data_IF_293010019980
#
_entry.id   IF_293010019980
#
_cell.length_a   1.000
_cell.length_b   1.000
_cell.length_c   1.000
_cell.angle_alpha   90.00
_cell.angle_beta   90.00
_cell.angle_gamma   90.00
#
_symmetry.space_group_name_H-M   'P 1'
#
loop_
_entity.id
_entity.type
_entity.pdbx_description
1 polymer ?
#
# COMPACT_ATOMS: atom_id res chain seq x y z
N UNK A 1 -8.88 6.91 14.97
CA UNK A 1 -10.69 6.79 14.91
C UNK A 1 -10.89 5.85 13.60
N UNK A 2 -12.51 5.30 13.29
CA UNK A 2 -12.45 4.89 12.33
C UNK A 2 -12.20 5.39 10.88
N UNK A 3 -12.64 6.69 10.82
CA UNK A 3 -12.22 7.33 9.64
C UNK A 3 -10.43 7.33 8.96
N UNK A 4 -9.64 7.49 9.66
CA UNK A 4 -8.73 7.42 9.70
C UNK A 4 -8.14 5.73 9.41
N UNK A 5 -8.93 4.56 9.81
CA UNK A 5 -8.66 3.50 9.33
C UNK A 5 -9.02 3.38 7.92
N UNK A 6 -10.34 3.59 7.60
CA UNK A 6 -10.76 4.04 5.89
C UNK A 6 -9.83 4.71 4.91
N UNK A 7 -9.17 5.75 5.40
CA UNK A 7 -7.95 6.05 5.02
C UNK A 7 -7.07 5.71 4.73
N UNK A 8 -6.55 4.50 5.55
CA UNK A 8 -5.19 4.23 5.47
C UNK A 8 -5.46 2.97 5.08
N UNK A 9 -7.03 2.20 4.57
CA UNK A 9 -7.29 1.22 3.45
C UNK A 9 -7.04 1.70 2.41
N UNK A 10 -7.77 3.03 1.92
CA UNK A 10 -7.31 3.85 0.82
C UNK A 10 -6.17 3.84 0.20
N UNK A 11 -5.47 4.36 1.11
CA UNK A 11 -4.20 4.70 0.80
C UNK A 11 -3.32 3.04 0.22
N UNK A 12 -3.79 2.17 1.66
CA UNK A 12 -2.71 1.05 1.00
C UNK A 12 -3.60 0.64 -0.26
N UNK A 13 -4.79 0.57 -0.68
CA UNK A 13 -4.76 -0.26 -2.54
C UNK A 13 -4.74 1.21 -2.87
N UNK A 14 -4.65 2.01 -2.89
CA UNK A 14 -3.94 3.08 -4.20
C UNK A 14 -2.54 2.94 -3.79
N UNK A 15 -1.76 2.48 -3.20
CA UNK A 15 -0.63 2.23 -3.60
C UNK A 15 -0.16 0.41 -4.26
N UNK A 16 -1.37 -0.32 -3.89
CA UNK A 16 -0.94 -1.83 -4.40
C UNK A 16 -1.82 -1.25 -6.14
N UNK A 17 -2.55 -0.51 -6.39
CA UNK A 17 -3.03 -0.19 -7.61
C UNK A 17 -1.78 0.30 -8.41
N UNK A 18 -1.47 1.63 -7.55
CA UNK A 18 -0.50 2.22 -8.37
C UNK A 18 0.97 1.61 -9.05
N UNK A 19 1.48 0.49 -8.09
CA UNK A 19 2.41 -0.72 -8.22
C UNK A 19 2.47 -1.77 -9.39
N UNK A 20 0.88 -2.27 -9.62
CA UNK A 20 0.49 -2.84 -10.65
C UNK A 20 0.81 -2.11 -11.57
N UNK A 21 -0.12 -0.66 -12.10
CA UNK A 21 0.51 0.28 -13.23
C UNK A 21 1.65 0.55 -13.56
N UNK A 22 2.68 0.69 -12.76
CA UNK A 22 4.07 0.69 -12.53
C UNK A 22 4.48 -0.40 -13.50
N UNK A 23 4.17 -1.49 -12.89
CA UNK A 23 4.67 -2.33 -13.93
C UNK A 23 4.41 -2.86 -14.94
N UNK A 24 2.91 -2.26 -15.39
CA UNK A 24 2.56 -2.01 -16.97
C UNK A 24 3.02 -1.13 -17.81
N UNK A 25 3.12 0.30 -17.14
CA UNK A 25 4.08 0.98 -17.62
C UNK A 25 5.53 0.81 -17.98
N UNK A 26 6.35 -0.12 -17.58
CA UNK A 26 7.14 -0.58 -17.29
C UNK A 26 7.70 -1.64 -18.72
N UNK A 27 6.28 -2.30 -18.73
CA UNK A 27 6.23 -2.94 -20.06
C UNK A 27 5.82 -2.57 -20.81
N UNK A 28 5.21 -1.41 -20.87
CA UNK A 28 4.66 -1.04 -22.34
C UNK A 28 5.90 -0.25 -23.09
N UNK A 29 7.20 0.33 -21.88
CA UNK A 29 8.56 0.74 -22.64
C UNK A 29 9.42 -0.06 -23.24
N UNK A 30 9.58 -1.24 -21.99
CA UNK A 30 10.61 -2.43 -22.29
C UNK A 30 9.96 -3.77 -23.42
N UNK A 31 8.39 -3.95 -23.46
CA UNK A 31 8.38 -4.88 -23.98
C UNK A 31 7.57 -4.83 -25.60
N UNK A 32 6.30 -4.04 -25.24
CA UNK A 32 5.29 -3.78 -26.08
C UNK A 32 6.46 -1.93 -27.09
N UNK A 33 7.51 -1.89 -26.61
CA UNK A 33 8.13 -0.67 -27.48
C UNK A 33 7.72 0.74 -27.79
N UNK A 34 6.36 1.15 -26.81
CA UNK A 34 5.55 1.72 -26.70
C UNK A 34 5.70 2.89 -25.79
N UNK A 35 5.48 3.93 -25.14
CA UNK A 35 5.72 5.06 -24.65
C UNK A 35 7.09 5.36 -24.10
N UNK A 36 7.49 6.52 -23.06
CA UNK A 36 9.05 6.78 -22.58
C UNK A 36 8.73 6.68 -21.61
N UNK A 37 9.73 6.49 -20.40
CA UNK A 37 9.75 5.38 -19.16
C UNK A 37 8.99 6.83 -18.14
N UNK A 38 8.87 8.07 -18.58
CA UNK A 38 8.05 8.96 -18.26
C UNK A 38 7.29 8.84 -16.92
N UNK A 39 6.53 8.20 -17.89
CA UNK A 39 4.65 7.38 -16.88
C UNK A 39 5.44 6.55 -16.20
N UNK A 40 6.32 5.43 -16.17
CA UNK A 40 6.54 4.82 -15.45
C UNK A 40 7.46 5.57 -13.90
N UNK A 41 7.89 6.46 -13.99
CA UNK A 41 8.81 6.90 -13.50
C UNK A 41 8.21 7.92 -12.82
N UNK A 42 7.35 8.85 -13.07
CA UNK A 42 6.22 9.76 -12.24
C UNK A 42 5.50 9.22 -11.12
N UNK A 43 4.78 8.13 -12.09
CA UNK A 43 3.87 7.80 -11.00
C UNK A 43 4.79 6.83 -9.90
N UNK A 44 5.86 6.39 -10.48
CA UNK A 44 7.17 6.07 -9.21
C UNK A 44 6.84 6.94 -8.16
N UNK A 45 7.57 8.19 -8.19
CA UNK A 45 7.36 9.03 -7.43
C UNK A 45 6.20 9.74 -6.34
N UNK A 46 5.41 9.43 -7.38
CA UNK A 46 4.11 9.55 -6.91
C UNK A 46 3.13 8.86 -5.65
N UNK A 47 3.45 7.75 -6.01
CA UNK A 47 3.36 6.63 -5.06
C UNK A 47 3.79 7.06 -3.53
N UNK A 48 4.91 8.01 -3.43
CA UNK A 48 5.19 8.41 -2.05
C UNK A 48 3.95 8.81 -1.17
N UNK A 49 2.93 9.28 -2.20
CA UNK A 49 1.65 10.39 -1.23
C UNK A 49 1.14 8.81 -0.54
N UNK A 50 0.67 8.16 -1.40
CA UNK A 50 -0.15 7.15 -0.80
C UNK A 50 0.66 6.36 0.62
N UNK A 51 1.66 6.06 0.64
CA UNK A 51 2.92 5.77 1.85
C UNK A 51 2.61 6.58 3.09
N UNK A 52 3.31 8.16 2.74
CA UNK A 52 3.11 8.89 3.37
C UNK A 52 1.68 9.03 4.32
N UNK A 53 0.61 8.99 3.52
CA UNK A 53 -0.99 9.01 4.31
C UNK A 53 -1.10 7.88 4.77
N UNK A 54 -0.64 6.77 4.61
CA UNK A 54 -0.59 5.55 5.22
C UNK A 54 0.07 5.79 6.76
N UNK A 55 1.75 6.06 6.64
CA UNK A 55 2.38 6.31 7.59
C UNK A 55 1.60 7.42 8.99
N UNK A 56 0.90 8.53 8.28
CA UNK A 56 0.50 9.02 9.47
C UNK A 56 -0.77 8.69 9.67
N UNK A 57 -1.71 7.83 8.93
CA UNK A 57 -2.93 7.31 9.10
C UNK A 57 -2.76 6.09 10.17
N UNK A 58 -1.99 5.35 10.53
CA UNK A 58 -1.59 4.41 11.05
C UNK A 58 -1.31 4.60 12.64
N UNK A 59 -0.64 6.06 12.96
CA UNK A 59 -0.57 6.72 14.18
C UNK A 59 -2.23 7.25 14.60
N UNK A 60 -2.41 7.98 14.08
CA UNK A 60 -3.85 8.48 13.81
C UNK A 60 -5.09 7.68 14.26
N UNK A 61 -4.81 6.53 13.42
CA UNK A 61 -5.62 5.30 13.49
C UNK A 61 -5.56 4.37 14.69
N UNK A 62 -4.67 4.84 15.35
CA UNK A 62 -4.00 3.67 16.59
C UNK A 62 -4.18 2.18 16.05
N UNK A 63 -3.15 1.84 14.69
CA UNK A 63 -3.05 0.42 14.38
C UNK A 63 -2.28 -0.03 15.53
N UNK A 64 -2.23 -1.08 15.58
CA UNK A 64 -1.16 -2.56 16.53
C UNK A 64 0.42 -2.28 15.69
N UNK A 65 1.11 -2.07 17.20
CA UNK A 65 2.60 -1.55 16.46
C UNK A 65 3.08 -2.79 15.40
N UNK A 66 2.89 -3.73 15.04
CA UNK A 66 3.09 -4.48 14.18
C UNK A 66 2.89 -4.15 12.65
N UNK A 67 1.60 -3.58 12.84
CA UNK A 67 0.87 -2.62 11.45
C UNK A 67 2.10 -1.38 11.28
N UNK A 68 2.06 -0.74 12.05
CA UNK A 68 3.21 0.13 12.58
C UNK A 68 4.79 -0.19 11.38
N UNK A 69 5.04 -0.75 12.08
CA UNK A 69 6.36 -1.41 11.44
C UNK A 69 6.13 -1.70 9.97
N UNK A 70 5.72 -3.05 9.82
CA UNK A 70 5.43 -2.92 8.09
C UNK A 70 4.99 -1.86 7.23
N UNK A 71 4.21 -0.70 7.92
CA UNK A 71 4.35 0.15 7.32
C UNK A 71 5.28 1.20 7.07
N UNK A 72 6.28 1.25 7.78
CA UNK A 72 7.94 1.87 7.93
C UNK A 72 8.98 1.03 7.12
N UNK A 73 8.47 -0.28 6.72
CA UNK A 73 9.41 -1.88 6.01
C UNK A 73 8.98 -1.11 5.15
N UNK A 74 7.98 -1.11 4.05
CA UNK A 74 6.96 -0.83 3.17
C UNK A 74 7.91 0.34 2.84
N UNK A 75 7.93 1.89 3.65
CA UNK A 75 8.54 2.43 3.20
C UNK A 75 9.84 2.69 2.89
N UNK A 76 10.42 2.20 3.62
CA UNK A 76 11.30 2.08 3.92
C UNK A 76 12.24 1.29 2.28
N UNK A 77 11.71 0.07 2.25
CA UNK A 77 11.35 -0.92 1.03
C UNK A 77 11.29 0.31 -1.01
N UNK A 78 10.27 1.16 -0.55
CA UNK A 78 9.84 1.91 -1.42
C UNK A 78 11.20 2.98 -1.92
N UNK A 79 11.54 3.93 -0.71
CA UNK A 79 12.65 4.38 -0.44
C UNK A 79 13.95 3.72 -1.63
N UNK A 80 14.38 2.88 -0.66
CA UNK A 80 15.45 2.28 -1.26
C UNK A 80 15.67 1.15 -2.76
N UNK A 81 14.52 0.99 -3.41
CA UNK A 81 14.18 0.52 -4.71
C UNK A 81 13.96 2.29 -5.58
N UNK A 82 13.21 3.51 -5.30
CA UNK A 82 13.27 4.41 -6.01
C UNK A 82 14.13 5.74 -6.07
N UNK A 83 14.95 5.39 -4.56
CA UNK A 83 15.59 6.74 -4.63
C UNK A 83 17.41 6.22 -4.43
N UNK A 84 17.59 4.77 -4.35
CA UNK A 84 19.41 4.56 -4.34
C UNK A 84 19.27 3.94 -5.45
N UNK A 85 18.61 2.14 -5.14
CA UNK A 85 18.98 1.40 -6.97
C UNK A 85 19.39 1.63 -8.04
N UNK A 86 18.06 2.39 -8.19
CA UNK A 86 17.88 2.85 -9.82
C UNK A 86 18.82 4.30 -10.11
N UNK A 87 19.46 4.99 -8.87
CA UNK A 87 20.62 5.77 -9.51
C UNK A 87 21.81 5.29 -9.42
N UNK A 88 21.70 3.70 -8.87
CA UNK A 88 23.24 3.03 -9.16
C UNK A 88 23.17 2.31 -10.50
N UNK A 89 21.99 2.54 -11.33
CA UNK A 89 22.31 2.25 -12.60
C UNK A 89 23.52 2.26 -13.63
N UNK A 90 24.39 3.24 -12.85
CA UNK A 90 25.43 3.68 -14.13
C UNK A 90 27.18 2.71 -13.78
N UNK A 91 27.00 2.77 -12.20
CA UNK A 91 27.81 2.39 -11.66
C UNK A 91 28.06 0.86 -10.94
N UNK A 92 26.89 0.18 -10.70
CA UNK A 92 26.70 -1.00 -10.44
C UNK A 92 25.20 -1.16 -10.89
N UNK A 93 25.00 -1.68 -12.10
CA UNK A 93 23.92 -2.23 -12.77
C UNK A 93 23.34 -3.92 -12.07
N UNK A 94 24.18 -4.47 -11.69
CA UNK A 94 23.92 -5.84 -11.40
C UNK A 94 22.49 -5.44 -9.86
N UNK A 95 23.39 -4.27 -8.94
CA UNK A 95 22.30 -4.02 -7.97
C UNK A 95 21.59 -3.22 -8.44
N UNK A 96 21.22 -2.33 -9.35
CA UNK A 96 20.18 -1.75 -9.73
C UNK A 96 19.18 -2.55 -10.73
N UNK A 97 19.38 -3.61 -10.90
CA UNK A 97 18.52 -4.76 -11.50
C UNK A 97 18.08 -5.72 -10.40
N UNK A 98 17.91 -4.88 -9.09
CA UNK A 98 17.02 -5.58 -8.19
C UNK A 98 15.76 -4.90 -7.91
N UNK A 99 15.75 -3.80 -8.86
CA UNK A 99 14.57 -3.06 -8.76
C UNK A 99 13.58 -3.47 -9.06
N UNK A 100 12.83 -4.30 -10.06
CA UNK A 100 11.79 -5.26 -10.00
C UNK A 100 11.52 -6.23 -8.98
N UNK A 101 12.52 -6.90 -8.72
CA UNK A 101 12.40 -7.58 -6.68
C UNK A 101 11.85 -6.88 -5.86
N UNK A 102 12.49 -5.72 -5.90
CA UNK A 102 12.04 -4.71 -4.52
C UNK A 102 10.47 -4.34 -5.01
N UNK A 103 9.98 -3.98 -6.67
CA UNK A 103 8.69 -3.78 -6.54
C UNK A 103 7.84 -4.91 -6.44
N UNK A 104 8.28 -6.25 -6.32
CA UNK A 104 7.57 -7.37 -6.41
C UNK A 104 7.39 -7.46 -4.40
N UNK A 105 8.73 -6.95 -3.87
CA UNK A 105 8.21 -6.57 -2.07
C UNK A 105 7.22 -5.97 -1.69
N UNK A 106 7.18 -4.55 -2.06
CA UNK A 106 6.62 -3.60 -1.60
C UNK A 106 5.16 -3.53 -2.39
N UNK A 107 4.87 -4.66 -3.66
CA UNK A 107 3.62 -4.95 -3.67
C UNK A 107 2.78 -5.97 -2.82
N UNK A 108 3.88 -7.09 -2.49
CA UNK A 108 2.97 -8.34 -1.39
C UNK A 108 3.61 -7.41 -0.17
N UNK A 109 3.60 -6.15 0.22
CA UNK A 109 3.74 -6.16 1.76
C UNK A 109 2.62 -5.04 1.19
N UNK A 110 2.64 -4.21 0.63
CA UNK A 110 1.39 -3.21 0.14
C UNK A 110 -0.04 -4.04 0.12
N UNK A 111 -0.15 -5.35 -0.01
CA UNK A 111 -1.38 -5.92 -0.32
C UNK A 111 -1.50 -6.75 1.31
N UNK A 112 -0.40 -7.44 1.49
CA UNK A 112 -0.61 -7.79 2.81
C UNK A 112 -1.50 -6.55 4.08
N UNK A 113 -0.81 -5.26 3.83
CA UNK A 113 -1.10 -4.34 4.83
C UNK A 113 -2.80 -3.53 4.53
N UNK A 114 -3.21 -3.18 3.28
CA UNK A 114 -4.39 -3.39 2.71
C UNK A 114 -5.48 -4.40 3.18
N UNK A 115 -4.89 -5.66 3.12
CA UNK A 115 -5.83 -6.37 3.52
C UNK A 115 -5.97 -7.06 4.74
N UNK A 116 -4.68 -6.34 5.49
CA UNK A 116 -4.85 -6.11 6.81
C UNK A 116 -5.76 -5.01 7.71
N UNK A 117 -6.00 -3.82 7.09
CA UNK A 117 -6.22 -2.99 7.39
C UNK A 117 -8.21 -3.44 6.83
N UNK A 118 -7.96 -3.72 5.84
CA UNK A 118 -9.56 -3.56 5.80
C UNK A 118 -10.22 -4.86 6.64
N UNK A 119 -9.35 -5.51 6.93
CA UNK A 119 -10.16 -6.90 8.33
C UNK A 119 -10.58 -5.95 9.80
N UNK A 120 -9.91 -4.88 9.69
CA UNK A 120 -9.98 -3.63 11.19
C UNK A 120 -11.31 -2.99 10.88
N UNK A 121 -11.15 -2.15 9.85
CA UNK A 121 -12.26 -1.70 9.31
C UNK A 121 -13.53 -2.53 9.14
N UNK A 122 -13.69 -4.07 8.80
CA UNK A 122 -14.67 -4.53 8.72
C UNK A 122 -15.02 -5.08 10.33
N UNK A 123 -14.08 -5.31 11.10
CA UNK A 123 -14.14 -5.37 12.84
C UNK A 123 -15.12 -4.57 13.15
N UNK A 124 -14.25 -3.27 13.24
CA UNK A 124 -15.50 -2.30 13.21
C UNK A 124 -16.49 -1.44 12.66
N UNK A 125 -16.85 -2.41 11.96
CA UNK A 125 -18.47 -2.03 11.21
C UNK A 125 -19.42 -2.85 11.99
N UNK A 126 -18.81 -3.89 11.84
CA UNK A 126 -19.64 -5.31 12.68
C UNK A 126 -19.88 -5.03 14.43
N UNK A 127 -18.95 -4.58 14.93
CA UNK A 127 -19.62 -4.17 16.48
C UNK A 127 -20.40 -3.08 16.47
N UNK A 128 -20.23 -1.80 15.55
CA UNK A 128 -21.25 -1.13 15.50
C UNK A 128 -22.83 -1.33 15.52
N UNK A 129 -23.19 -2.23 14.47
CA UNK A 129 -24.52 -2.71 13.99
C UNK A 129 -24.95 -3.21 15.52
N UNK A 130 -26.46 -2.53 15.95
CA UNK A 130 -27.17 -2.77 16.08
C UNK A 130 -27.87 -4.33 16.64
N UNK A 131 -27.05 -4.95 17.92
CA UNK A 131 -27.96 -6.16 18.20
C UNK A 131 -29.59 -5.82 18.10
N UNK A 132 -30.07 -6.35 17.28
CA UNK A 132 -31.39 -6.47 17.09
C UNK A 132 -32.13 -7.68 17.68
N UNK A 133 -32.21 -7.27 19.09
CA UNK A 133 -32.79 -8.36 19.94
C UNK A 133 -34.04 -8.84 19.65
N UNK A 134 -34.72 -9.92 19.15
CA UNK A 134 -35.62 -10.26 19.34
C UNK A 134 -36.47 -9.99 20.50
N UNK A 135 -37.51 -8.59 20.51
CA UNK A 135 -38.15 -8.49 21.37
C UNK A 135 -39.13 -9.87 21.80
N UNK A 136 -38.59 -10.48 22.78
CA UNK A 136 -39.20 -11.31 23.73
C UNK A 136 -40.52 -10.85 24.08
N UNK A 137 -41.58 -11.32 23.41
CA UNK A 137 -42.83 -10.59 23.95
C UNK A 137 -43.17 -11.44 25.16
N UNK A 138 -43.16 -11.32 26.41
CA UNK A 138 -43.68 -11.83 27.15
C UNK A 138 -45.37 -11.80 27.63
N UNK A 139 -46.50 -12.48 27.79
CA UNK A 139 -47.83 -12.72 28.27
C UNK A 139 -48.20 -13.19 26.84
N UNK A 140 -49.52 -13.81 26.65
CA UNK A 140 -50.65 -13.93 27.58
C UNK A 140 -50.26 -16.09 27.20
#
# INVERSE_FOLDING_TARGET
>A
MKASRTVYVIAAWAFVIGVLVQVFFAGMTAVAGRWGWDNHISLGHFLAVPLLVMLITAYVGKLSGHMKRLTWLLFGVYVLQADVLIFLRASAPVLSAFHPVMALIDFALGLMLAQQAMAIVRADKTAAAPQSQPESIPGD
#
